data_IF_411985441898
#
_entry.id   IF_411985441898
#
_cell.length_a   1.000
_cell.length_b   1.000
_cell.length_c   1.000
_cell.angle_alpha   90.00
_cell.angle_beta   90.00
_cell.angle_gamma   90.00
#
_symmetry.space_group_name_H-M   'P 1'
#
loop_
_entity.id
_entity.type
_entity.pdbx_description
1 polymer ?
#
# COMPACT_ATOMS: atom_id res chain seq x y z
N UNK A 1 -10.90 9.73 3.53
CA UNK A 1 -9.54 9.99 3.29
C UNK A 1 -8.55 11.25 3.34
N UNK A 2 -9.50 11.88 2.77
CA UNK A 2 -8.52 13.55 3.29
C UNK A 2 -8.52 13.80 4.66
N UNK A 3 -9.61 13.63 4.82
CA UNK A 3 -9.78 14.34 7.13
C UNK A 3 -8.99 13.41 7.43
N UNK A 4 -8.70 12.04 7.65
CA UNK A 4 -7.98 11.16 8.26
C UNK A 4 -6.45 11.19 7.82
N UNK A 5 -6.12 11.96 6.53
CA UNK A 5 -4.39 12.14 6.19
C UNK A 5 -4.41 14.05 6.91
N UNK A 6 -5.23 14.27 7.07
CA UNK A 6 -5.15 15.90 7.80
C UNK A 6 -5.24 15.95 9.18
N UNK A 7 -5.26 14.73 9.78
CA UNK A 7 -5.21 14.69 11.00
C UNK A 7 -3.49 14.47 11.49
N UNK A 8 -3.42 13.43 10.47
CA UNK A 8 -2.20 12.90 10.41
C UNK A 8 -1.82 11.58 11.92
N UNK A 9 -2.59 10.85 12.01
CA UNK A 9 -2.91 10.17 12.79
C UNK A 9 -3.21 8.88 12.11
N UNK A 10 -2.61 8.53 10.80
CA UNK A 10 -2.84 7.39 10.07
C UNK A 10 -1.49 6.87 9.68
N UNK A 11 -1.79 4.97 9.67
CA UNK A 11 -0.61 4.51 9.44
C UNK A 11 -1.03 3.83 7.66
N UNK A 12 0.36 4.09 7.23
CA UNK A 12 0.36 3.23 6.11
C UNK A 12 1.13 2.15 5.71
N UNK A 13 0.60 1.15 5.49
CA UNK A 13 1.30 -0.45 4.97
C UNK A 13 1.40 -0.56 3.60
N UNK A 14 2.15 -0.67 2.99
CA UNK A 14 2.55 -1.36 1.55
C UNK A 14 3.13 -2.56 1.82
N UNK A 15 2.47 -3.05 0.40
CA UNK A 15 2.89 -4.15 -0.14
C UNK A 15 3.19 -4.39 -1.20
N UNK A 16 4.63 -4.85 -1.83
CA UNK A 16 4.80 -5.23 -3.33
C UNK A 16 4.59 -6.32 -3.28
N UNK A 17 3.89 -7.15 -4.34
CA UNK A 17 3.61 -8.34 -4.95
C UNK A 17 3.63 -8.71 -6.26
N UNK A 18 3.65 -10.03 -6.64
CA UNK A 18 3.60 -10.16 -8.02
C UNK A 18 2.01 -11.08 -8.71
N UNK A 19 1.03 -11.28 -9.14
CA UNK A 19 0.23 -11.97 -9.58
C UNK A 19 0.53 -12.68 -10.59
N UNK A 20 -0.07 -13.49 -11.44
CA UNK A 20 0.17 -14.34 -12.86
C UNK A 20 -1.20 -14.03 -12.87
N UNK A 21 -1.19 -12.80 -13.35
CA UNK A 21 -3.05 -12.88 -14.14
C UNK A 21 -3.16 -13.60 -15.37
N UNK A 22 -3.54 -14.85 -15.41
CA UNK A 22 -3.53 -15.72 -16.92
C UNK A 22 -4.89 -15.16 -17.63
N UNK A 23 -4.78 -14.24 -18.59
CA UNK A 23 -6.36 -14.23 -20.00
C UNK A 23 -6.42 -15.43 -20.27
N UNK A 24 -7.70 -15.81 -20.15
CA UNK A 24 -8.25 -16.98 -20.95
C UNK A 24 -8.61 -16.41 -22.26
N UNK A 25 -7.77 -15.70 -23.35
CA UNK A 25 -7.77 -15.87 -24.94
C UNK A 25 -7.39 -17.14 -24.96
N UNK A 26 -8.26 -17.16 -25.98
CA UNK A 26 -8.09 -19.28 -26.80
C UNK A 26 -7.49 -18.60 -27.85
N UNK A 27 -6.64 -17.64 -28.41
CA UNK A 27 -6.58 -18.07 -29.82
C UNK A 27 -5.22 -17.26 -29.81
N UNK A 28 -3.92 -17.65 -30.35
CA UNK A 28 -2.72 -17.30 -30.33
C UNK A 28 -1.68 -17.63 -29.53
N UNK A 29 -0.84 -18.24 -29.91
CA UNK A 29 0.56 -18.43 -28.86
C UNK A 29 1.45 -17.03 -28.91
N UNK A 30 0.84 -15.80 -28.44
CA UNK A 30 1.67 -15.11 -27.99
C UNK A 30 2.34 -14.68 -27.12
N UNK A 31 3.54 -14.70 -26.15
CA UNK A 31 3.81 -14.92 -25.08
C UNK A 31 3.51 -13.37 -24.29
N UNK A 32 2.35 -13.51 -23.35
CA UNK A 32 1.65 -12.76 -23.14
C UNK A 32 2.53 -12.70 -21.59
N UNK A 33 3.37 -11.57 -20.90
CA UNK A 33 3.92 -11.22 -19.90
C UNK A 33 2.51 -11.12 -19.25
N UNK A 34 2.31 -12.16 -18.34
CA UNK A 34 1.21 -12.48 -17.61
C UNK A 34 1.56 -12.20 -16.01
N UNK A 35 3.06 -12.29 -15.81
CA UNK A 35 2.93 -11.79 -14.32
C UNK A 35 3.46 -10.39 -14.53
N UNK A 36 2.59 -9.78 -13.10
CA UNK A 36 2.38 -8.02 -12.98
C UNK A 36 2.70 -8.53 -11.68
N UNK A 37 3.66 -7.13 -11.40
CA UNK A 37 4.13 -6.63 -10.51
C UNK A 37 3.13 -5.58 -9.84
N UNK A 38 2.05 -5.57 -8.66
CA UNK A 38 1.40 -4.90 -8.02
C UNK A 38 1.60 -4.13 -6.95
N UNK A 39 0.97 -2.82 -6.72
CA UNK A 39 1.45 -2.10 -5.43
C UNK A 39 0.23 -2.46 -4.40
N UNK A 40 -0.05 -2.85 -3.24
CA UNK A 40 -1.50 -2.44 -2.73
C UNK A 40 -0.67 -1.99 -1.25
N UNK A 41 -1.80 -0.94 -1.01
CA UNK A 41 -1.85 -0.35 0.21
C UNK A 41 -3.09 -0.65 1.28
N UNK A 42 -2.62 -0.24 2.57
CA UNK A 42 -3.66 -0.35 3.60
C UNK A 42 -3.52 1.18 3.96
N UNK A 43 -4.47 2.06 4.36
CA UNK A 43 -4.89 3.22 4.89
C UNK A 43 -5.52 2.84 6.25
N UNK A 44 -4.69 3.18 7.62
CA UNK A 44 -6.03 2.88 8.94
C UNK A 44 -5.87 3.99 9.83
N UNK A 45 -6.96 4.27 10.56
CA UNK A 45 -6.81 5.49 11.53
C UNK A 45 -6.12 4.33 12.64
N UNK A 46 -5.12 5.74 13.72
CA UNK A 46 -4.37 4.86 14.72
C UNK A 46 -5.20 5.53 16.07
N UNK A 47 -5.85 4.09 16.55
CA UNK A 47 -6.94 4.75 17.50
C UNK A 47 -6.54 4.70 18.80
N UNK A 48 -7.08 4.46 19.86
CA UNK A 48 -7.25 4.78 21.12
C UNK A 48 -6.69 6.34 21.58
N UNK A 49 -7.00 7.12 20.78
CA UNK A 49 -6.84 8.60 21.86
C UNK A 49 -5.25 8.91 20.69
N UNK A 50 -4.56 8.14 20.33
CA UNK A 50 -3.35 9.14 19.75
C UNK A 50 -3.29 10.14 19.09
N UNK A 51 -2.47 11.08 19.52
CA UNK A 51 -2.21 12.76 18.71
C UNK A 51 -0.72 12.21 18.08
N UNK A 52 -0.87 13.54 17.47
CA UNK A 52 0.28 13.72 16.61
C UNK A 52 1.67 13.77 17.53
N UNK A 53 1.59 14.79 18.57
CA UNK A 53 2.76 14.78 19.50
C UNK A 53 3.07 12.75 19.91
N UNK A 54 2.60 12.21 19.72
CA UNK A 54 3.21 10.73 19.99
C UNK A 54 3.34 10.42 18.93
N UNK A 55 3.79 10.54 17.70
CA UNK A 55 4.49 10.17 16.47
C UNK A 55 5.42 10.85 16.33
N UNK A 56 6.05 11.47 17.08
CA UNK A 56 6.91 12.59 16.77
C UNK A 56 8.64 11.99 16.58
N UNK A 57 8.84 10.45 16.55
CA UNK A 57 9.79 10.05 16.09
C UNK A 57 9.37 9.18 14.87
N UNK A 58 8.44 9.16 14.39
CA UNK A 58 7.76 8.51 12.61
C UNK A 58 9.33 8.98 11.89
N UNK A 59 9.72 10.15 12.01
CA UNK A 59 10.80 10.56 11.19
C UNK A 59 11.99 9.79 10.85
N UNK A 60 12.52 9.58 12.55
CA UNK A 60 13.32 8.40 12.36
C UNK A 60 13.16 6.80 11.48
N UNK A 61 12.15 6.18 11.60
CA UNK A 61 11.41 5.22 10.74
C UNK A 61 11.93 5.17 9.27
N UNK A 62 11.60 6.20 8.60
CA UNK A 62 11.62 6.32 7.37
C UNK A 62 13.11 6.98 6.82
N UNK A 63 14.04 7.06 8.07
CA UNK A 63 15.75 7.95 7.47
C UNK A 63 16.32 6.25 7.28
N UNK A 64 16.07 5.28 7.79
CA UNK A 64 16.72 4.04 7.33
C UNK A 64 16.64 3.59 5.82
#
# INVERSE_FOLDING_TARGET
>A
IQSLGQMLTAAYAYDNFDVDLKSTVHMVEKSSDSLKHLMSSLLFPLLHGIKKEDLWCSHLLWQK
#
